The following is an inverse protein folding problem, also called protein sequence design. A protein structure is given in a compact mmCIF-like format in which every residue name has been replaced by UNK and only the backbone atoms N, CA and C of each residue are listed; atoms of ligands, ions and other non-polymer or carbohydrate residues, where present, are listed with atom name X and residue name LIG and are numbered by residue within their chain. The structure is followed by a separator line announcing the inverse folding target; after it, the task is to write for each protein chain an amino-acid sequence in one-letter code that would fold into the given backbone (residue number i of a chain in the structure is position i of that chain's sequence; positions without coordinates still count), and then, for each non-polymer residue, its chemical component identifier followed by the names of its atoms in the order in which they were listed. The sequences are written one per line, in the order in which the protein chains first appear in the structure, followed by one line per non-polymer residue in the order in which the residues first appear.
data_IF_040050938994
#
_entry.id   IF_040050938994
#
_cell.length_a   1.000
_cell.length_b   1.000
_cell.length_c   1.000
_cell.angle_alpha   90.00
_cell.angle_beta   90.00
_cell.angle_gamma   90.00
#
_symmetry.space_group_name_H-M   'P 1'
#
loop_
_entity.id
_entity.type
_entity.pdbx_description
1 polymer ?
#
# COMPACT_ATOMS: atom_id res chain seq x y z
N UNK A 1 19.46 32.81 16.01
CA UNK A 1 19.75 32.02 16.68
C UNK A 1 19.13 30.74 15.83
N UNK A 2 19.69 30.27 14.72
CA UNK A 2 19.21 29.60 13.83
C UNK A 2 19.78 27.77 14.17
N UNK A 3 19.29 27.01 14.24
CA UNK A 3 19.17 25.26 15.02
C UNK A 3 19.56 25.26 13.47
N UNK A 4 21.06 24.70 13.11
CA UNK A 4 21.41 23.23 12.53
C UNK A 4 20.86 21.70 12.55
N UNK A 5 20.02 21.53 11.18
CA UNK A 5 19.59 20.38 10.77
C UNK A 5 21.49 19.51 10.98
N UNK A 6 21.36 18.12 11.20
CA UNK A 6 22.31 17.42 11.08
C UNK A 6 22.38 17.38 9.65
N UNK A 7 23.55 17.26 8.61
CA UNK A 7 23.67 16.48 7.45
C UNK A 7 23.45 15.46 7.57
N UNK A 8 22.70 14.82 6.68
CA UNK A 8 22.07 13.66 6.07
C UNK A 8 24.13 12.64 5.60
N UNK A 9 24.19 11.08 6.55
CA UNK A 9 25.11 10.45 5.80
C UNK A 9 24.85 10.61 4.48
N UNK A 10 26.25 10.98 3.86
CA UNK A 10 26.38 10.80 2.12
C UNK A 10 26.62 9.25 2.30
N UNK A 11 26.22 8.99 0.46
CA UNK A 11 26.10 7.84 0.30
C UNK A 11 27.80 6.69 0.33
N UNK A 12 28.56 8.30 0.36
CA UNK A 12 30.17 7.73 0.33
C UNK A 12 30.33 7.06 2.06
N UNK A 13 29.70 7.76 2.58
CA UNK A 13 29.94 6.97 4.18
C UNK A 13 29.35 5.88 4.54
N UNK A 14 27.87 5.53 4.06
CA UNK A 14 27.69 3.96 3.94
C UNK A 14 28.68 3.03 3.33
N UNK A 15 29.56 3.70 2.39
CA UNK A 15 30.22 2.33 1.63
C UNK A 15 31.82 2.70 2.14
N UNK A 16 31.80 3.09 3.08
CA UNK A 16 33.41 3.52 4.02
C UNK A 16 33.38 2.78 4.91
N UNK A 17 34.74 1.69 4.70
CA UNK A 17 35.06 0.81 5.55
C UNK A 17 35.86 1.52 7.07
N UNK A 18 34.62 0.82 8.02
CA UNK A 18 35.00 1.30 9.24
C UNK A 18 35.44 -0.29 10.09
N UNK A 19 36.52 -0.15 11.44
CA UNK A 19 37.02 -1.24 12.31
C UNK A 19 35.91 -1.17 13.04
N UNK A 20 35.17 -2.46 13.03
CA UNK A 20 34.16 -2.75 14.09
C UNK A 20 34.61 -3.64 15.11
N UNK A 21 34.43 -3.37 16.50
CA UNK A 21 34.50 -4.72 17.58
C UNK A 21 32.78 -4.56 18.55
N UNK A 22 32.11 -5.35 17.84
CA UNK A 22 30.61 -5.44 18.71
C UNK A 22 30.05 -6.83 18.92
N UNK A 23 30.01 -6.72 20.32
CA UNK A 23 30.25 -8.28 20.70
C UNK A 23 28.70 -9.12 20.14
N UNK A 24 28.41 -10.14 20.27
CA UNK A 24 27.23 -10.98 20.22
C UNK A 24 26.30 -10.37 21.71
N UNK A 25 25.65 -9.47 21.40
CA UNK A 25 24.66 -8.89 22.43
C UNK A 25 23.25 -8.68 22.07
N UNK A 26 22.10 -8.33 23.04
CA UNK A 26 20.82 -8.23 22.82
C UNK A 26 20.89 -7.21 21.20
N UNK A 27 19.80 -7.23 19.99
CA UNK A 27 20.03 -6.77 18.89
C UNK A 27 19.84 -5.29 19.13
N UNK A 28 19.22 -4.80 20.01
CA UNK A 28 19.23 -3.38 20.83
C UNK A 28 20.33 -2.84 20.86
N UNK A 29 20.89 -2.96 21.52
CA UNK A 29 22.41 -2.79 22.19
C UNK A 29 23.45 -2.66 20.85
N UNK A 30 23.48 -3.57 20.19
CA UNK A 30 24.35 -4.04 18.71
C UNK A 30 23.69 -2.57 18.34
N UNK A 31 22.80 -2.63 17.55
CA UNK A 31 22.23 -1.40 16.91
C UNK A 31 22.77 0.17 17.19
N UNK A 32 22.47 0.33 18.67
CA UNK A 32 22.94 1.46 19.33
C UNK A 32 25.00 1.40 19.01
N UNK A 33 25.23 0.71 19.16
CA UNK A 33 26.40 0.86 18.95
C UNK A 33 27.40 0.84 17.93
N UNK A 34 26.58 -0.04 16.79
CA UNK A 34 26.92 0.63 15.72
C UNK A 34 26.67 1.99 14.75
N UNK A 35 25.30 2.24 15.44
CA UNK A 35 24.58 3.31 15.23
C UNK A 35 25.88 5.39 16.24
N UNK A 36 26.44 4.75 17.18
CA UNK A 36 27.60 5.82 17.74
C UNK A 36 28.74 5.53 16.71
N UNK A 37 29.12 4.55 16.50
CA UNK A 37 30.42 4.31 15.54
C UNK A 37 30.28 5.00 13.95
N UNK A 38 29.01 4.58 13.55
CA UNK A 38 28.61 5.29 12.01
C UNK A 38 27.95 6.17 12.13
N UNK A 39 26.91 7.26 12.94
CA UNK A 39 26.65 8.15 13.09
C UNK A 39 25.34 8.22 12.00
N UNK A 40 24.93 7.11 11.69
CA UNK A 40 23.72 6.87 10.51
C UNK A 40 22.51 6.23 11.20
N UNK A 41 21.77 6.79 10.73
CA UNK A 41 20.22 7.16 11.56
C UNK A 41 19.54 5.40 11.16
N UNK A 42 19.18 5.11 12.66
CA UNK A 42 18.57 3.70 12.19
C UNK A 42 17.24 3.65 12.35
N UNK A 43 15.95 3.08 11.71
CA UNK A 43 14.62 3.23 11.46
C UNK A 43 14.15 1.98 11.62
N UNK A 44 14.08 1.46 12.81
CA UNK A 44 13.80 -0.03 13.23
C UNK A 44 12.29 0.12 14.53
N UNK A 45 11.75 -0.47 14.14
CA UNK A 45 10.24 -1.18 14.94
C UNK A 45 11.16 -2.08 15.99
N UNK A 46 10.87 -1.48 17.43
CA UNK A 46 11.56 -2.29 18.55
C UNK A 46 10.96 -3.80 18.88
N UNK A 47 9.91 -4.18 18.01
CA UNK A 47 8.79 -5.17 18.34
C UNK A 47 9.93 -6.12 17.50
N UNK A 48 10.57 -5.98 16.25
CA UNK A 48 11.31 -6.68 15.24
C UNK A 48 12.80 -6.81 16.31
N UNK A 49 13.16 -6.34 16.98
CA UNK A 49 14.67 -5.98 17.67
C UNK A 49 14.44 -6.99 18.55
N UNK A 50 13.42 -6.73 19.37
CA UNK A 50 12.50 -7.62 20.96
C UNK A 50 13.09 -8.73 21.14
N UNK A 51 13.72 -9.38 21.96
CA UNK A 51 14.55 -10.59 22.22
C UNK A 51 14.99 -11.47 20.98
N UNK A 52 15.69 -10.76 20.42
CA UNK A 52 16.18 -10.82 19.59
C UNK A 52 18.27 -10.53 19.98
N UNK A 53 19.47 -11.52 19.28
CA UNK A 53 20.42 -11.81 19.84
C UNK A 53 20.97 -10.87 18.67
N UNK A 54 22.20 -10.12 18.62
CA UNK A 54 23.14 -9.93 17.59
C UNK A 54 23.98 -11.13 17.15
N UNK A 55 24.86 -11.33 16.15
CA UNK A 55 26.15 -12.11 15.90
C UNK A 55 27.32 -11.29 16.40
N UNK A 56 28.34 -11.61 16.39
CA UNK A 56 29.24 -10.86 16.54
C UNK A 56 30.05 -9.94 15.27
N UNK A 57 30.70 -8.77 15.93
CA UNK A 57 30.71 -8.25 14.20
C UNK A 57 32.69 -7.48 14.68
N UNK A 58 33.36 -8.27 14.08
CA UNK A 58 35.33 -8.14 14.61
C UNK A 58 35.87 -7.67 13.08
N UNK A 59 36.30 -6.80 12.66
CA UNK A 59 36.54 -6.57 11.79
C UNK A 59 36.92 -4.95 10.74
N UNK A 60 37.26 -5.29 9.35
CA UNK A 60 36.65 -3.88 8.76
C UNK A 60 35.79 -4.47 7.59
N UNK A 61 34.79 -3.78 7.83
CA UNK A 61 33.63 -4.03 6.72
C UNK A 61 33.03 -2.57 6.37
N UNK A 62 32.43 -2.27 5.36
CA UNK A 62 31.67 -1.13 4.76
C UNK A 62 30.45 -1.31 6.16
N UNK A 63 29.45 -0.09 6.33
CA UNK A 63 28.43 -0.21 7.36
C UNK A 63 27.07 -0.91 6.43
N UNK A 64 27.02 -0.83 5.67
CA UNK A 64 26.48 -1.90 5.20
C UNK A 64 26.73 -3.88 5.42
N UNK A 65 27.86 -3.92 5.32
CA UNK A 65 28.58 -5.61 5.46
C UNK A 65 28.28 -6.06 6.77
N UNK A 66 28.98 -4.60 7.94
CA UNK A 66 28.97 -4.85 9.32
C UNK A 66 27.67 -5.39 10.01
N UNK A 67 26.51 -4.41 9.07
CA UNK A 67 25.10 -4.64 9.68
C UNK A 67 24.37 -5.69 9.00
N UNK A 68 24.66 -6.47 7.94
CA UNK A 68 24.04 -7.72 7.59
C UNK A 68 25.45 -9.06 8.47
N UNK A 69 26.47 -8.68 8.84
CA UNK A 69 27.05 -9.74 9.90
C UNK A 69 26.12 -9.65 11.27
N UNK A 70 26.08 -8.62 11.43
CA UNK A 70 25.38 -8.01 13.18
C UNK A 70 24.31 -9.32 13.13
N UNK A 71 23.31 -8.80 11.75
CA UNK A 71 22.05 -9.57 11.90
C UNK A 71 22.12 -10.97 11.07
N UNK A 72 23.04 -11.81 10.83
CA UNK A 72 23.36 -13.24 10.58
C UNK A 72 22.68 -13.40 12.28
N UNK A 73 21.81 -14.83 11.59
CA UNK A 73 21.65 -15.78 11.90
C UNK A 73 19.53 -15.22 13.47
N UNK A 74 19.51 -13.62 12.91
CA UNK A 74 18.47 -12.84 13.28
C UNK A 74 17.00 -13.35 12.76
N UNK A 75 17.03 -13.48 11.26
CA UNK A 75 16.26 -13.79 10.32
C UNK A 75 15.78 -12.16 10.00
N UNK A 76 16.58 -10.99 10.37
CA UNK A 76 16.12 -9.64 9.87
C UNK A 76 17.43 -9.63 8.58
N UNK A 77 16.87 -8.72 7.47
CA UNK A 77 17.87 -7.63 6.81
C UNK A 77 18.00 -6.53 7.31
N UNK A 78 19.02 -5.51 6.83
CA UNK A 78 19.37 -4.31 6.75
C UNK A 78 19.33 -3.69 5.05
N UNK A 79 18.10 -2.39 4.86
CA UNK A 79 17.92 -1.92 4.10
C UNK A 79 18.48 -0.38 4.19
N UNK A 80 19.02 0.44 3.07
CA UNK A 80 19.27 1.99 2.98
C UNK A 80 17.55 2.28 2.44
N UNK A 81 17.37 3.51 3.31
CA UNK A 81 16.24 4.69 2.94
C UNK A 81 16.69 5.99 2.47
N UNK A 82 16.87 5.61 0.94
CA UNK A 82 17.23 6.87 0.32
C UNK A 82 18.68 7.65 0.40
N UNK A 83 19.69 6.65 1.26
CA UNK A 83 20.80 7.27 1.46
C UNK A 83 21.14 7.86 2.91
N UNK A 84 19.39 8.28 3.88
CA UNK A 84 19.55 8.85 4.76
C UNK A 84 19.89 8.05 6.00
N UNK A 85 20.12 6.42 5.60
CA UNK A 85 19.70 5.95 7.29
C UNK A 85 19.57 4.17 6.56
N UNK A 86 19.81 3.10 7.45
CA UNK A 86 19.07 1.99 7.40
C UNK A 86 17.88 1.82 8.10
N UNK A 87 17.32 0.55 7.76
CA UNK A 87 15.86 0.12 8.06
C UNK A 87 15.63 -1.55 8.51
N UNK A 88 15.77 -2.39 9.53
CA UNK A 88 15.58 -3.40 9.45
C UNK A 88 14.12 -3.87 9.29
N UNK A 89 14.50 -5.52 7.94
CA UNK A 89 12.99 -6.04 7.50
C UNK A 89 13.01 -7.43 7.82
N UNK A 90 12.39 -8.01 8.14
CA UNK A 90 12.51 -9.59 8.59
C UNK A 90 12.27 -10.69 6.91
N UNK A 91 13.77 -11.18 6.82
CA UNK A 91 13.83 -11.87 5.81
C UNK A 91 12.64 -13.33 5.74
N UNK A 92 11.68 -13.53 6.92
CA UNK A 92 10.50 -14.79 6.72
C UNK A 92 10.01 -14.10 7.39
N UNK A 93 8.25 -14.28 6.02
CA UNK A 93 7.20 -13.72 6.35
C UNK A 93 7.11 -14.21 7.56
N UNK A 94 6.22 -12.81 8.65
CA UNK A 94 6.23 -12.70 10.01
C UNK A 94 4.60 -13.40 9.84
N UNK A 95 4.30 -14.61 10.48
CA UNK A 95 3.48 -15.50 10.59
C UNK A 95 2.98 -15.27 12.12
N UNK A 96 2.86 -13.91 12.58
CA UNK A 96 2.19 -13.43 13.14
C UNK A 96 0.29 -13.40 13.19
N UNK A 97 -0.38 -13.48 14.29
CA UNK A 97 -1.70 -13.76 14.04
C UNK A 97 -1.79 -12.23 13.80
N UNK A 98 -1.49 -11.08 14.00
CA UNK A 98 -1.38 -9.75 13.39
C UNK A 98 -1.64 -9.95 12.37
N UNK A 99 -0.35 -10.95 11.54
CA UNK A 99 -0.27 -10.74 10.36
C UNK A 99 -1.33 -11.60 9.20
N UNK A 100 -2.24 -12.51 9.94
CA UNK A 100 -2.68 -12.92 9.20
C UNK A 100 -4.39 -12.30 9.12
N UNK A 101 -5.23 -11.53 10.47
CA UNK A 101 -5.92 -11.01 10.48
C UNK A 101 -5.40 -9.34 9.19
N UNK A 102 -4.73 -9.33 9.32
CA UNK A 102 -4.01 -8.19 8.47
C UNK A 102 -4.39 -8.78 6.88
N UNK A 103 -3.78 -10.00 6.85
CA UNK A 103 -4.38 -10.61 5.43
C UNK A 103 -5.52 -10.54 4.99
N UNK A 104 -6.27 -11.19 5.76
CA UNK A 104 -7.81 -11.35 5.52
C UNK A 104 -8.71 -10.34 5.45
N UNK A 105 -8.21 -8.79 6.14
CA UNK A 105 -8.73 -7.82 6.09
C UNK A 105 -8.50 -7.29 4.32
N UNK A 106 -7.28 -7.22 4.14
CA UNK A 106 -6.74 -6.75 2.85
C UNK A 106 -7.83 -7.35 1.79
N UNK A 107 -7.38 -8.71 1.78
CA UNK A 107 -8.93 -9.70 1.57
C UNK A 107 -10.19 -9.24 1.08
N UNK A 108 -10.69 -8.89 2.02
CA UNK A 108 -11.71 -8.34 2.19
C UNK A 108 -12.15 -7.20 1.41
N UNK A 109 -11.34 -6.19 1.53
CA UNK A 109 -11.54 -4.61 0.76
C UNK A 109 -10.59 -5.56 -0.91
N UNK A 110 -9.94 -6.03 -1.22
CA UNK A 110 -9.77 -6.43 -2.52
C UNK A 110 -11.35 -6.85 -3.36
N UNK A 111 -11.79 -7.74 -2.85
CA UNK A 111 -13.22 -8.71 -3.03
C UNK A 111 -14.25 -7.92 -2.89
N UNK A 112 -13.88 -6.50 -2.15
CA UNK A 112 -15.37 -5.64 -2.04
C UNK A 112 -14.91 -5.03 -3.58
N UNK A 113 -13.73 -4.71 -3.40
CA UNK A 113 -13.20 -3.37 -4.39
C UNK A 113 -13.64 -4.05 -5.62
N UNK A 114 -13.57 -5.30 -6.28
CA UNK A 114 -14.05 -5.90 -7.26
C UNK A 114 -15.49 -5.74 -7.31
N UNK A 115 -16.26 -5.83 -6.43
CA UNK A 115 -17.75 -6.33 -6.25
C UNK A 115 -18.28 -5.32 -6.65
N UNK A 116 -17.52 -3.45 -6.17
CA UNK A 116 -18.05 -2.33 -6.76
C UNK A 116 -17.36 -2.47 -8.09
N UNK A 117 -16.21 -3.08 -8.64
CA UNK A 117 -16.19 -2.86 -9.87
C UNK A 117 -17.08 -3.23 -10.79
N UNK A 118 -17.07 -4.77 -10.84
CA UNK A 118 -18.46 -5.26 -11.39
C UNK A 118 -19.80 -4.68 -11.62
N UNK A 119 -20.64 -4.08 -9.89
CA UNK A 119 -21.86 -3.18 -10.48
C UNK A 119 -21.89 -1.73 -10.75
N UNK A 120 -20.50 -1.26 -10.86
CA UNK A 120 -20.42 -0.11 -11.43
C UNK A 120 -20.35 -0.45 -13.09
N UNK A 121 -19.61 -1.39 -13.56
CA UNK A 121 -19.36 -1.63 -14.91
C UNK A 121 -21.00 -2.20 -15.18
N UNK A 122 -21.70 -2.77 -14.81
CA UNK A 122 -23.09 -3.36 -15.12
C UNK A 122 -23.73 -2.12 -15.11
N UNK A 123 -23.65 -1.40 -14.00
CA UNK A 123 -24.69 0.18 -14.15
C UNK A 123 -24.16 1.15 -15.59
N UNK A 124 -23.39 1.20 -15.59
CA UNK A 124 -22.39 2.21 -16.81
C UNK A 124 -22.76 1.54 -18.25
N UNK A 125 -22.83 0.04 -18.21
CA UNK A 125 -23.60 -0.11 -19.76
C UNK A 125 -24.83 -0.55 -20.10
N UNK A 126 -25.42 -0.16 -19.14
CA UNK A 126 -27.21 -0.39 -18.68
C UNK A 126 -27.41 0.93 -20.50
N UNK A 127 -27.12 1.79 -20.11
CA UNK A 127 -27.35 2.84 -21.02
C UNK A 127 -25.96 2.92 -21.96
N UNK A 128 -26.83 3.63 -23.09
CA UNK A 128 -24.93 3.45 -24.15
C UNK A 128 -24.43 4.74 -23.72
N UNK A 129 -25.02 5.89 -23.46
CA UNK A 129 -24.31 7.36 -23.34
C UNK A 129 -23.87 7.43 -21.93
N UNK A 130 -23.64 5.88 -20.57
CA UNK A 130 -22.87 6.54 -19.40
C UNK A 130 -21.87 5.19 -20.31
N UNK A 131 -21.57 4.60 -21.26
CA UNK A 131 -20.38 3.48 -21.52
C UNK A 131 -19.38 4.67 -21.27
N UNK A 132 -18.23 4.01 -20.46
CA UNK A 132 -17.07 4.15 -20.64
C UNK A 132 -16.40 4.74 -22.30
N UNK A 133 -15.97 5.48 -21.81
CA UNK A 133 -15.75 6.31 -23.48
C UNK A 133 -13.79 7.32 -23.71
N UNK A 134 -14.49 8.67 -23.95
CA UNK A 134 -13.42 9.50 -23.95
C UNK A 134 -13.81 10.54 -22.79
N UNK A 135 -14.71 10.16 -21.88
CA UNK A 135 -14.99 10.87 -20.69
C UNK A 135 -14.29 10.70 -19.65
N UNK A 136 -13.80 11.63 -18.81
CA UNK A 136 -13.07 11.02 -17.47
C UNK A 136 -14.17 11.97 -16.34
N UNK A 137 -14.31 10.86 -15.14
CA UNK A 137 -15.39 11.53 -14.04
C UNK A 137 -14.65 11.24 -12.83
N UNK A 138 -14.79 11.85 -11.45
CA UNK A 138 -14.38 11.68 -10.11
C UNK A 138 -16.18 11.34 -9.84
N UNK A 139 -16.16 10.33 -9.06
CA UNK A 139 -17.54 10.14 -8.25
C UNK A 139 -16.88 9.69 -7.03
N UNK A 140 -18.17 10.07 -6.08
CA UNK A 140 -18.29 9.55 -4.55
C UNK A 140 -19.25 9.05 -4.34
N UNK A 141 -18.93 7.70 -4.05
CA UNK A 141 -20.60 6.62 -3.34
C UNK A 141 -20.19 6.67 -1.93
N UNK A 142 -21.52 6.47 -1.34
CA UNK A 142 -21.64 6.38 0.03
C UNK A 142 -22.75 4.94 -0.13
N UNK A 143 -22.34 3.83 0.60
CA UNK A 143 -22.63 2.43 0.45
C UNK A 143 -23.26 2.45 1.92
N UNK A 144 -24.60 1.95 1.77
CA UNK A 144 -25.18 1.48 2.74
C UNK A 144 -24.77 0.17 3.16
N UNK A 145 -25.62 -0.34 4.48
CA UNK A 145 -25.45 -1.74 5.57
C UNK A 145 -26.06 -2.53 4.45
N UNK A 146 -26.73 -2.01 3.36
CA UNK A 146 -27.71 -3.54 2.32
C UNK A 146 -26.71 -3.44 1.12
N UNK A 147 -25.53 -2.39 1.36
CA UNK A 147 -25.04 -2.67 -0.32
C UNK A 147 -25.28 -1.91 -1.49
N UNK A 148 -26.49 -0.92 -0.93
CA UNK A 148 -27.24 -0.11 -1.88
C UNK A 148 -26.44 1.10 -1.56
N UNK A 149 -26.10 2.17 -2.68
CA UNK A 149 -25.64 3.55 -2.66
C UNK A 149 -26.84 4.11 -1.98
N UNK A 150 -26.47 5.23 -0.87
CA UNK A 150 -27.47 5.98 -0.50
C UNK A 150 -27.69 7.22 -0.74
N UNK A 151 -26.00 7.96 -1.55
CA UNK A 151 -25.63 9.14 -2.12
C UNK A 151 -25.04 8.81 -2.72
N UNK A 152 -24.59 9.36 -3.90
CA UNK A 152 -23.66 9.32 -5.07
C UNK A 152 -23.81 10.82 -5.03
N UNK A 153 -22.20 11.59 -5.41
CA UNK A 153 -21.81 12.95 -5.40
C UNK A 153 -20.97 12.92 -7.48
N UNK A 154 -21.02 13.29 -8.47
CA UNK A 154 -20.03 13.44 -9.38
C UNK A 154 -19.79 15.07 -9.04
N UNK A 155 -18.42 14.91 -9.18
CA UNK A 155 -17.36 15.58 -8.14
C UNK A 155 -17.30 16.39 -10.05
N UNK A 156 -16.65 15.84 -10.84
CA UNK A 156 -16.74 16.49 -12.38
C UNK A 156 -17.25 16.47 -13.16
N UNK A 157 -17.95 17.02 -14.03
CA UNK A 157 -18.77 16.84 -15.33
C UNK A 157 -17.81 16.15 -16.25
N UNK A 158 -18.87 15.26 -16.89
CA UNK A 158 -18.65 14.32 -17.87
C UNK A 158 -18.13 15.04 -19.43
N UNK A 159 -18.58 16.58 -18.87
CA UNK A 159 -18.63 17.77 -20.47
C UNK A 159 -19.70 17.34 -21.43
N UNK A 160 -21.06 16.42 -20.64
CA UNK A 160 -22.38 16.68 -21.37
C UNK A 160 -23.47 16.34 -20.23
N UNK A 161 -24.15 17.82 -19.61
CA UNK A 161 -25.26 17.71 -18.70
C UNK A 161 -26.19 16.40 -19.15
N UNK A 162 -26.45 16.09 -20.39
CA UNK A 162 -27.66 14.47 -20.56
C UNK A 162 -27.07 13.36 -20.00
N UNK A 163 -25.84 13.55 -19.98
CA UNK A 163 -24.79 12.26 -19.44
C UNK A 163 -24.52 12.04 -18.19
N UNK A 164 -24.21 13.37 -17.53
CA UNK A 164 -23.94 13.49 -16.22
C UNK A 164 -25.32 13.42 -14.98
N UNK A 165 -26.96 13.24 -15.64
CA UNK A 165 -28.04 13.34 -15.46
C UNK A 165 -28.20 11.66 -15.59
N UNK A 166 -28.19 11.36 -16.71
CA UNK A 166 -28.07 9.76 -16.70
C UNK A 166 -27.30 9.14 -15.16
N UNK A 167 -25.57 9.70 -15.74
CA UNK A 167 -24.77 8.86 -14.71
C UNK A 167 -25.26 9.03 -13.17
N UNK A 168 -25.42 10.18 -13.12
CA UNK A 168 -26.12 10.63 -11.60
C UNK A 168 -27.49 9.45 -11.38
N UNK A 169 -28.33 9.25 -12.50
CA UNK A 169 -28.98 8.37 -11.71
C UNK A 169 -29.18 6.63 -11.60
N UNK A 170 -28.00 6.76 -12.33
CA UNK A 170 -27.65 4.80 -12.59
C UNK A 170 -26.59 4.68 -11.04
N UNK A 171 -25.87 5.27 -10.79
CA UNK A 171 -24.89 5.49 -9.59
C UNK A 171 -25.99 5.28 -8.38
N UNK A 172 -26.91 6.45 -8.41
CA UNK A 172 -27.74 6.38 -7.08
C UNK A 172 -28.56 4.89 -7.03
N UNK A 173 -28.61 4.45 -8.20
CA UNK A 173 -29.49 3.39 -8.33
C UNK A 173 -28.65 1.99 -8.08
N UNK A 174 -27.12 2.18 -8.14
CA UNK A 174 -26.24 0.97 -7.79
C UNK A 174 -26.51 0.11 -6.68
N UNK A 175 -26.19 -0.95 -6.41
CA UNK A 175 -26.61 -2.00 -5.91
C UNK A 175 -25.07 -2.83 -5.95
N UNK A 176 -23.86 -2.80 -4.90
CA UNK A 176 -23.04 -3.54 -4.48
C UNK A 176 -23.68 -5.29 -4.03
N UNK A 177 -24.72 -5.32 -3.38
CA UNK A 177 -24.86 -6.52 -3.69
C UNK A 177 -24.70 -6.95 -1.93
N UNK A 178 -23.79 -6.62 -1.38
CA UNK A 178 -23.24 -6.90 -0.33
C UNK A 178 -22.30 -5.64 0.71
N UNK A 179 -22.97 -5.92 1.90
CA UNK A 179 -22.44 -4.62 3.20
C UNK A 179 -20.93 -4.30 2.99
N UNK A 180 -20.54 -3.14 3.18
CA UNK A 180 -19.09 -2.49 3.09
C UNK A 180 -18.35 -3.33 4.24
N UNK A 181 -17.27 -3.55 4.09
CA UNK A 181 -16.53 -4.11 5.13
C UNK A 181 -16.31 -3.65 6.40
N UNK A 182 -16.63 -3.81 7.22
CA UNK A 182 -15.49 -2.67 8.47
C UNK A 182 -14.29 -1.96 8.43
N UNK A 183 -14.51 -1.18 8.90
CA UNK A 183 -12.94 -0.02 8.52
C UNK A 183 -12.89 0.42 7.03
N UNK A 184 -13.80 0.17 6.08
CA UNK A 184 -13.84 1.06 4.56
C UNK A 184 -14.03 2.57 4.63
N UNK A 185 -12.94 2.96 4.36
CA UNK A 185 -13.39 4.65 4.51
C UNK A 185 -14.68 4.92 3.35
N UNK A 186 -15.07 5.69 3.83
CA UNK A 186 -16.25 6.77 3.38
C UNK A 186 -16.13 7.86 3.38
N UNK A 187 -16.50 8.57 2.36
CA UNK A 187 -16.95 7.86 1.00
C UNK A 187 -15.90 7.54 0.02
N UNK A 188 -16.46 6.23 -0.46
CA UNK A 188 -15.37 5.81 -1.80
C UNK A 188 -15.14 6.60 -2.41
N UNK A 189 -14.25 7.28 -3.32
CA UNK A 189 -13.76 7.84 -4.04
C UNK A 189 -13.57 6.80 -5.58
N UNK A 190 -14.31 7.13 -6.71
CA UNK A 190 -13.63 6.59 -7.63
C UNK A 190 -13.55 7.47 -9.31
N UNK A 191 -12.47 6.98 -9.39
CA UNK A 191 -12.04 7.60 -11.15
C UNK A 191 -12.37 6.85 -12.27
N UNK A 192 -13.70 7.59 -13.35
CA UNK A 192 -14.18 6.99 -14.42
C UNK A 192 -12.75 7.01 -15.25
N UNK A 193 -12.15 6.54 -16.10
CA UNK A 193 -11.34 6.92 -17.06
C UNK A 193 -11.95 6.22 -18.65
N UNK A 194 -11.09 7.16 -18.96
CA UNK A 194 -11.39 6.98 -20.51
C UNK A 194 -10.78 5.47 -20.67
N UNK A 195 -11.84 4.84 -21.66
CA UNK A 195 -11.49 3.42 -22.10
C UNK A 195 -11.58 3.75 -23.72
N UNK A 196 -9.91 3.00 -23.93
CA UNK A 196 -9.26 2.85 -24.88
C UNK A 196 -9.96 1.80 -26.08
N UNK A 197 -10.33 0.50 -25.33
CA UNK A 197 -11.24 -0.15 -26.13
C UNK A 197 -12.62 0.35 -26.26
N UNK A 198 -13.25 0.22 -27.29
CA UNK A 198 -14.38 0.82 -27.90
C UNK A 198 -15.53 0.40 -26.74
N UNK A 199 -16.20 1.38 -26.52
CA UNK A 199 -17.54 1.27 -25.46
C UNK A 199 -18.04 0.08 -25.54
N UNK A 200 -18.20 -0.34 -27.01
CA UNK A 200 -18.89 -1.67 -27.15
C UNK A 200 -18.04 -2.93 -26.15
N UNK A 201 -16.61 -2.52 -26.65
CA UNK A 201 -15.64 -3.99 -26.12
C UNK A 201 -15.27 -3.93 -24.56
N UNK A 202 -15.58 -2.96 -23.89
CA UNK A 202 -15.98 -2.27 -22.38
C UNK A 202 -17.01 -3.16 -21.93
N UNK A 203 -18.20 -3.62 -22.55
CA UNK A 203 -19.71 -3.85 -22.02
C UNK A 203 -19.43 -5.18 -22.62
N UNK A 204 -19.02 -5.70 -23.23
CA UNK A 204 -19.00 -6.83 -24.08
C UNK A 204 -17.78 -8.55 -22.77
N UNK A 205 -17.05 -7.56 -22.54
CA UNK A 205 -16.08 -8.17 -21.52
C UNK A 205 -16.49 -9.07 -20.05
N UNK A 206 -18.01 -8.17 -19.85
CA UNK A 206 -18.57 -8.61 -18.55
C UNK A 206 -19.26 -9.86 -19.16
N UNK A 207 -19.68 -10.73 -20.06
CA UNK A 207 -20.31 -11.82 -20.54
C UNK A 207 -19.71 -12.84 -20.57
N UNK A 208 -18.78 -13.71 -20.32
CA UNK A 208 -17.55 -14.02 -20.63
C UNK A 208 -17.37 -15.11 -19.07
N UNK A 209 -17.62 -14.65 -18.30
CA UNK A 209 -17.04 -15.16 -16.31
C UNK A 209 -18.38 -15.69 -15.41
N UNK A 210 -19.68 -15.48 -16.45
CA UNK A 210 -20.94 -16.13 -16.24
C UNK A 210 -22.15 -16.99 -16.37
N UNK A 211 -21.06 -17.89 -17.26
CA UNK A 211 -21.76 -19.05 -17.56
C UNK A 211 -21.03 -20.64 -17.68
N UNK A 212 -21.16 -21.27 -16.55
CA UNK A 212 -21.45 -22.19 -16.44
C UNK A 212 -22.95 -22.76 -15.71
N UNK A 213 -23.26 -23.39 -16.37
CA UNK A 213 -24.55 -24.64 -15.74
C UNK A 213 -24.56 -25.65 -17.05
#
# INVERSE_FOLDING_TARGET
MLASLPAGASEDEMGRRAVFQIPAQPLADALNAFGETTHIPMFVDSELIRGRRSSEVAGSFSSLDALREMLDGTGLTARSVDGKGFTLMSLLPSSGPDTVARRSIAREFERYSAAIQVALHEALCRHRETRPGTYRSLIRLWIGETGRVTRSDLLTTTGDSRRDVLLAGELQALAVGEPPPPGLRQPVTLLLQPSAASAADYCLLAQADGGDD
#
